data_IF_306080085102
#
_entry.id   IF_306080085102
#
_cell.length_a   1.000
_cell.length_b   1.000
_cell.length_c   1.000
_cell.angle_alpha   90.00
_cell.angle_beta   90.00
_cell.angle_gamma   90.00
#
_symmetry.space_group_name_H-M   'P 1'
#
loop_
_entity.id
_entity.type
_entity.pdbx_description
1 polymer ?
#
# COMPACT_ATOMS: atom_id res chain seq x y z
N UNK A 1 -3.89 -15.63 -30.29
CA UNK A 1 -4.91 -14.58 -28.89
C UNK A 1 -5.16 -12.67 -29.45
N UNK A 2 -6.04 -12.27 -28.75
CA UNK A 2 -6.59 -11.15 -29.00
C UNK A 2 -5.03 -10.45 -28.43
N UNK A 3 -4.91 -8.97 -29.38
CA UNK A 3 -3.85 -8.71 -28.75
C UNK A 3 -4.26 -7.48 -27.90
N UNK A 4 -3.29 -7.08 -26.53
CA UNK A 4 -3.36 -6.29 -25.37
C UNK A 4 -2.78 -5.27 -25.40
N UNK A 5 -3.44 -3.91 -25.35
CA UNK A 5 -2.28 -2.77 -25.17
C UNK A 5 -3.41 -2.20 -24.04
N UNK A 6 -2.42 -1.56 -23.19
CA UNK A 6 -2.40 -0.41 -22.19
C UNK A 6 -2.39 0.94 -22.07
N UNK A 7 -3.21 1.87 -21.73
CA UNK A 7 -3.51 2.94 -21.68
C UNK A 7 -3.18 3.63 -20.15
N UNK A 8 -2.80 4.92 -20.12
CA UNK A 8 -2.19 5.05 -18.66
C UNK A 8 -1.66 6.63 -18.35
N UNK A 9 -2.68 7.20 -17.26
CA UNK A 9 -2.65 8.80 -17.28
C UNK A 9 -1.56 8.76 -15.97
N UNK A 10 -0.85 9.54 -16.26
CA UNK A 10 0.45 9.75 -15.35
C UNK A 10 0.01 11.46 -14.92
N UNK A 11 -0.39 11.73 -13.78
CA UNK A 11 -1.07 12.77 -13.46
C UNK A 11 0.80 13.17 -12.36
N UNK A 12 1.66 14.04 -12.93
CA UNK A 12 2.67 14.22 -12.09
C UNK A 12 2.90 15.18 -10.76
N UNK A 13 1.78 15.06 -10.11
CA UNK A 13 1.33 15.69 -8.61
C UNK A 13 2.07 15.03 -7.18
N UNK A 14 2.28 15.78 -6.72
CA UNK A 14 3.13 15.22 -5.00
C UNK A 14 4.20 13.75 -5.17
N UNK A 15 3.48 13.23 -4.64
CA UNK A 15 4.56 11.85 -4.67
C UNK A 15 4.39 10.89 -6.02
N UNK A 16 3.93 11.52 -7.45
CA UNK A 16 3.51 10.85 -8.63
C UNK A 16 5.18 9.88 -9.24
N UNK A 17 5.67 9.87 -8.48
CA UNK A 17 7.00 9.16 -8.91
C UNK A 17 6.72 7.84 -8.57
N UNK A 18 6.77 7.89 -7.34
CA UNK A 18 6.91 6.57 -6.49
C UNK A 18 5.43 5.62 -6.67
N UNK A 19 4.10 6.12 -6.87
CA UNK A 19 3.23 5.85 -8.17
C UNK A 19 3.58 5.65 -9.06
N UNK A 20 4.51 6.05 -9.47
CA UNK A 20 4.57 5.34 -11.15
C UNK A 20 5.21 4.24 -10.83
N UNK A 21 6.14 4.27 -10.20
CA UNK A 21 6.99 3.25 -10.11
C UNK A 21 6.27 2.18 -9.62
N UNK A 22 5.46 2.04 -8.66
CA UNK A 22 4.70 0.92 -8.10
C UNK A 22 3.49 0.65 -9.59
N UNK A 23 3.45 1.29 -10.46
CA UNK A 23 2.39 1.08 -11.04
C UNK A 23 3.21 -0.47 -12.22
N UNK A 24 4.17 0.37 -12.59
CA UNK A 24 5.42 -0.03 -13.42
C UNK A 24 5.86 -1.32 -12.83
N UNK A 25 6.37 -1.35 -11.69
CA UNK A 25 6.56 -2.95 -11.00
C UNK A 25 5.71 -3.69 -11.25
N UNK A 26 4.15 -3.32 -10.92
CA UNK A 26 3.21 -4.12 -11.05
C UNK A 26 2.73 -4.85 -12.76
N UNK A 27 3.23 -3.71 -13.41
CA UNK A 27 2.86 -4.42 -14.80
C UNK A 27 4.26 -5.27 -15.27
N UNK A 28 5.21 -5.18 -14.59
CA UNK A 28 6.36 -6.18 -15.45
C UNK A 28 6.56 -7.06 -14.11
N UNK A 29 6.61 -7.55 -12.93
CA UNK A 29 6.21 -8.46 -12.22
C UNK A 29 5.46 -9.24 -12.67
N UNK A 30 4.44 -8.95 -13.04
CA UNK A 30 3.09 -9.97 -13.21
C UNK A 30 3.01 -10.32 -14.28
N UNK A 31 4.30 -10.42 -15.57
CA UNK A 31 4.44 -10.74 -16.74
C UNK A 31 3.05 -9.39 -17.87
N UNK A 32 2.69 -8.83 -17.60
CA UNK A 32 1.42 -7.98 -18.09
C UNK A 32 2.52 -7.13 -19.39
N UNK A 33 3.43 -6.84 -18.96
CA UNK A 33 4.60 -5.59 -20.06
C UNK A 33 4.50 -6.59 -21.08
N UNK A 34 5.64 -8.21 -20.64
CA UNK A 34 5.45 -9.52 -21.63
C UNK A 34 4.74 -9.22 -22.73
N UNK A 35 3.19 -9.23 -22.28
CA UNK A 35 1.69 -9.93 -23.23
C UNK A 35 1.26 -8.73 -23.66
N UNK A 36 1.48 -7.69 -23.11
CA UNK A 36 1.14 -6.49 -24.00
C UNK A 36 1.80 -6.11 -25.41
N UNK A 37 0.73 -5.67 -26.09
CA UNK A 37 2.04 -5.48 -27.75
C UNK A 37 2.11 -3.95 -27.43
N UNK A 38 1.48 -3.16 -26.66
CA UNK A 38 1.81 -1.74 -26.42
C UNK A 38 1.37 -1.02 -25.01
N UNK A 39 1.67 -0.10 -24.32
CA UNK A 39 1.55 0.96 -23.34
C UNK A 39 1.54 1.99 -23.25
N UNK A 40 0.60 2.69 -23.25
CA UNK A 40 0.62 4.17 -24.04
C UNK A 40 0.37 5.27 -23.03
N UNK A 41 0.94 5.99 -22.44
CA UNK A 41 1.12 7.18 -21.57
C UNK A 41 0.59 8.38 -21.79
N UNK A 42 -0.63 8.87 -21.46
CA UNK A 42 -0.81 10.64 -21.22
C UNK A 42 -0.08 11.15 -19.84
N UNK A 43 0.97 12.19 -20.32
CA UNK A 43 1.44 12.55 -19.20
C UNK A 43 1.32 14.21 -19.03
N UNK A 44 0.81 14.38 -17.55
CA UNK A 44 0.85 16.13 -17.38
C UNK A 44 1.09 16.22 -15.98
N UNK A 45 1.66 17.67 -16.40
CA UNK A 45 2.48 18.40 -15.46
C UNK A 45 3.64 19.03 -15.91
N UNK A 46 4.64 19.00 -14.98
CA UNK A 46 5.72 20.36 -15.42
C UNK A 46 6.33 19.92 -16.38
N UNK A 47 7.42 20.61 -17.39
CA UNK A 47 8.32 19.87 -18.19
C UNK A 47 9.12 18.72 -17.68
N UNK A 48 10.01 18.93 -16.42
CA UNK A 48 10.56 18.34 -15.70
C UNK A 48 10.26 16.90 -15.08
N UNK A 49 9.24 17.08 -14.87
CA UNK A 49 8.71 15.85 -14.49
C UNK A 49 8.15 14.84 -15.27
N UNK A 50 7.82 15.15 -16.45
CA UNK A 50 7.24 14.38 -17.61
C UNK A 50 9.32 13.79 -18.04
N UNK A 51 9.97 14.57 -17.73
CA UNK A 51 11.43 14.21 -18.03
C UNK A 51 11.48 13.04 -17.59
N UNK A 52 11.97 12.88 -16.05
CA UNK A 52 11.86 11.66 -15.34
C UNK A 52 10.98 10.65 -15.43
N UNK A 53 9.57 10.54 -15.88
CA UNK A 53 8.66 9.40 -16.18
C UNK A 53 9.53 8.94 -17.57
N UNK A 54 9.99 9.50 -18.29
CA UNK A 54 10.65 9.50 -19.86
C UNK A 54 11.87 8.95 -19.50
N UNK A 55 12.82 8.73 -18.55
CA UNK A 55 13.96 8.41 -18.14
C UNK A 55 13.81 6.66 -17.46
N UNK A 56 12.15 6.50 -16.97
CA UNK A 56 12.13 5.80 -16.06
C UNK A 56 11.84 4.66 -17.41
N UNK A 57 10.98 5.01 -18.35
CA UNK A 57 10.04 4.05 -19.51
C UNK A 57 11.59 3.99 -20.47
N UNK A 58 12.62 4.86 -20.67
CA UNK A 58 13.56 4.07 -21.49
C UNK A 58 13.81 2.48 -21.91
N UNK A 59 13.98 1.98 -20.76
CA UNK A 59 14.31 0.56 -20.64
C UNK A 59 13.19 -0.26 -21.05
N UNK A 60 12.02 0.23 -21.74
CA UNK A 60 10.63 -0.37 -21.93
C UNK A 60 10.30 0.15 -23.23
N UNK A 61 10.83 -0.61 -24.40
CA UNK A 61 10.13 -0.54 -25.58
C UNK A 61 9.01 -0.46 -25.65
N UNK A 62 7.97 -1.02 -25.25
CA UNK A 62 6.35 -0.70 -25.43
C UNK A 62 5.92 0.08 -25.19
N UNK A 63 6.28 0.32 -23.69
CA UNK A 63 5.98 1.95 -23.54
C UNK A 63 6.03 3.06 -23.98
N UNK A 64 5.37 3.53 -24.59
CA UNK A 64 5.25 5.12 -25.08
C UNK A 64 4.81 6.36 -24.57
N UNK A 65 4.86 7.32 -25.15
CA UNK A 65 4.64 8.70 -24.47
C UNK A 65 3.34 8.83 -25.95
N UNK A 66 2.11 9.28 -25.75
CA UNK A 66 1.27 9.55 -26.70
C UNK A 66 0.65 11.43 -26.35
N UNK A 67 0.55 11.91 -25.25
CA UNK A 67 0.46 13.06 -24.88
C UNK A 67 1.28 13.57 -23.82
N UNK A 68 1.27 14.81 -23.74
CA UNK A 68 2.15 15.64 -23.19
C UNK A 68 1.58 16.85 -22.97
N UNK A 69 1.05 17.39 -21.77
CA UNK A 69 1.07 19.20 -21.15
C UNK A 69 0.79 19.32 -20.20
N UNK A 70 1.06 20.54 -19.31
CA UNK A 70 1.23 21.03 -18.55
C UNK A 70 0.16 21.08 -17.31
N UNK A 71 -1.78 20.94 -18.44
CA UNK A 71 -2.57 21.37 -18.08
C UNK A 71 -3.25 19.93 -17.22
N UNK A 72 -3.10 20.11 -15.55
CA UNK A 72 -3.98 19.30 -14.98
C UNK A 72 -5.39 19.28 -15.43
N UNK A 73 -6.19 19.67 -15.85
CA UNK A 73 -7.33 19.90 -15.94
C UNK A 73 -7.78 19.06 -17.61
N UNK A 74 -7.22 18.82 -18.31
CA UNK A 74 -7.24 17.50 -18.75
C UNK A 74 -7.67 16.07 -18.62
N UNK A 75 -7.38 16.04 -17.29
CA UNK A 75 -7.61 14.57 -16.59
C UNK A 75 -6.81 13.54 -17.41
N UNK A 76 -7.70 12.38 -17.52
CA UNK A 76 -7.38 11.57 -18.22
C UNK A 76 -7.70 11.35 -19.73
N UNK A 77 -8.73 12.27 -20.03
CA UNK A 77 -9.07 12.40 -21.11
C UNK A 77 -8.16 12.01 -22.20
N UNK A 78 -7.04 12.66 -22.03
CA UNK A 78 -6.44 12.09 -23.57
C UNK A 78 -5.74 11.00 -23.94
N UNK A 79 -5.49 10.19 -22.93
CA UNK A 79 -5.05 8.28 -22.53
C UNK A 79 -6.40 7.54 -22.93
N UNK A 80 -7.84 8.18 -22.77
CA UNK A 80 -8.71 7.59 -23.49
C UNK A 80 -9.33 7.77 -24.66
N UNK A 81 -8.90 8.97 -25.70
CA UNK A 81 -9.04 9.37 -26.24
C UNK A 81 -8.24 8.43 -27.16
N UNK A 82 -7.02 8.13 -27.17
CA UNK A 82 -5.96 7.01 -27.68
C UNK A 82 -6.23 6.40 -27.49
N UNK A 83 -6.96 5.65 -26.37
CA UNK A 83 -7.93 4.28 -26.13
C UNK A 83 -9.29 4.01 -26.59
N UNK A 84 -10.17 4.73 -26.87
CA UNK A 84 -11.05 4.95 -28.08
C UNK A 84 -10.57 4.56 -29.46
N UNK A 85 -9.42 5.56 -30.33
CA UNK A 85 -8.81 5.40 -31.54
C UNK A 85 -8.82 4.04 -31.50
N UNK A 86 -7.85 3.87 -30.51
CA UNK A 86 -7.22 2.31 -31.13
C UNK A 86 -8.45 1.18 -31.15
N UNK A 87 -9.61 0.94 -30.08
CA UNK A 87 -10.62 0.46 -30.70
C UNK A 87 -11.68 0.30 -31.49
N UNK A 88 -11.35 1.34 -32.22
CA UNK A 88 -12.21 1.95 -33.26
C UNK A 88 -11.29 1.23 -34.83
N UNK A 89 -9.85 1.19 -34.68
CA UNK A 89 -9.15 0.88 -35.51
C UNK A 89 -9.00 -0.61 -35.83
N UNK A 90 -8.86 -1.32 -34.74
CA UNK A 90 -8.80 -2.88 -34.41
C UNK A 90 -8.97 -3.67 -33.32
N UNK A 91 -9.56 -4.74 -33.18
CA UNK A 91 -9.59 -5.40 -32.22
C UNK A 91 -8.81 -6.24 -31.18
N UNK A 92 -8.98 -5.73 -30.03
CA UNK A 92 -7.99 -5.75 -29.22
C UNK A 92 -8.79 -5.67 -27.30
N UNK A 93 -7.81 -6.36 -27.01
CA UNK A 93 -8.38 -6.36 -25.21
C UNK A 93 -7.50 -5.12 -24.76
N UNK A 94 -8.28 -3.93 -23.81
CA UNK A 94 -7.56 -2.93 -23.66
C UNK A 94 -7.49 -2.51 -21.97
N UNK A 95 -6.60 -2.07 -21.24
CA UNK A 95 -7.11 -1.64 -19.94
C UNK A 95 -6.63 -0.14 -19.84
N UNK A 96 -7.19 0.15 -18.87
CA UNK A 96 -7.04 1.55 -18.16
C UNK A 96 -6.60 1.87 -16.65
N UNK A 97 -5.47 2.37 -16.41
CA UNK A 97 -4.88 2.83 -15.31
C UNK A 97 -4.49 4.21 -15.16
N UNK A 98 -4.23 4.62 -13.70
CA UNK A 98 -3.17 5.86 -13.70
C UNK A 98 -2.58 6.58 -12.32
N UNK A 99 -2.07 7.39 -12.11
CA UNK A 99 -1.59 7.41 -10.78
C UNK A 99 -2.45 7.69 -9.65
N UNK A 100 -3.29 6.97 -9.58
CA UNK A 100 -4.30 7.15 -8.43
C UNK A 100 -3.75 7.19 -7.10
N UNK A 101 -4.63 8.60 -6.81
CA UNK A 101 -3.63 9.16 -5.02
C UNK A 101 -3.10 10.17 -4.86
N UNK A 102 -2.48 10.32 -6.22
CA UNK A 102 -1.13 11.87 -6.47
C UNK A 102 -1.98 12.62 -6.21
N UNK A 103 -3.32 13.11 -5.96
CA UNK A 103 -3.80 14.81 -5.95
C UNK A 103 -3.77 14.65 -3.98
N UNK A 104 -3.66 13.67 -3.37
CA UNK A 104 -3.18 13.59 -2.15
C UNK A 104 -1.95 13.69 -1.28
N UNK A 105 -1.23 14.20 -0.17
CA UNK A 105 -0.45 14.13 0.18
C UNK A 105 0.08 12.99 0.55
N UNK A 106 1.74 12.59 0.45
CA UNK A 106 2.25 11.26 0.69
C UNK A 106 2.05 10.53 2.15
N UNK A 107 1.65 11.42 2.96
CA UNK A 107 1.51 10.93 4.27
C UNK A 107 0.06 10.19 4.11
N UNK A 108 -0.96 10.66 3.09
CA UNK A 108 -2.11 9.41 3.06
C UNK A 108 -2.39 8.05 3.12
N UNK A 109 -2.51 7.16 3.80
CA UNK A 109 -2.46 6.13 3.59
C UNK A 109 -3.90 5.13 3.22
N UNK A 110 -4.94 6.15 2.98
CA UNK A 110 -6.02 5.40 2.12
C UNK A 110 -6.12 5.34 1.17
N UNK A 111 -5.47 6.71 0.16
CA UNK A 111 -5.00 6.59 -1.00
C UNK A 111 -4.43 5.51 -1.26
N UNK A 112 -3.21 5.18 -0.95
CA UNK A 112 -1.93 4.24 -1.02
C UNK A 112 -2.21 3.15 -1.16
N UNK A 113 -3.44 2.09 0.19
CA UNK A 113 -3.98 1.03 0.25
C UNK A 113 -5.21 1.14 -0.66
N UNK A 114 -5.97 1.91 -1.09
CA UNK A 114 -6.75 1.96 -2.51
C UNK A 114 -6.26 1.17 -3.41
N UNK A 115 -5.09 2.75 -3.79
CA UNK A 115 -4.43 2.11 -5.33
C UNK A 115 -3.85 0.79 -5.26
N UNK A 116 -3.16 0.09 -4.19
CA UNK A 116 -2.72 -1.07 -4.31
C UNK A 116 -3.34 -2.57 -4.33
N UNK A 117 -4.93 -2.44 -3.89
CA UNK A 117 -5.76 -3.18 -4.19
C UNK A 117 -6.72 -2.58 -6.00
N UNK A 118 -6.66 -1.66 -6.55
CA UNK A 118 -6.45 -1.62 -7.49
C UNK A 118 -5.49 -2.30 -8.70
N UNK A 119 -4.03 -2.24 -7.83
CA UNK A 119 -3.54 -3.06 -8.79
C UNK A 119 -3.09 -4.09 -8.88
N UNK A 120 -3.41 -4.96 -7.09
CA UNK A 120 -3.18 -5.96 -7.32
C UNK A 120 -4.26 -6.85 -8.28
N UNK A 121 -5.68 -6.41 -8.04
CA UNK A 121 -7.00 -6.65 -9.34
C UNK A 121 -6.90 -6.66 -10.20
N UNK A 122 -6.28 -5.45 -10.65
CA UNK A 122 -6.13 -5.31 -12.37
C UNK A 122 -4.59 -5.35 -13.39
N UNK A 123 -4.06 -5.34 -12.12
CA UNK A 123 -2.83 -5.15 -13.05
C UNK A 123 -1.67 -6.53 -12.58
N UNK A 124 -1.70 -7.28 -11.20
CA UNK A 124 -1.20 -8.23 -10.37
C UNK A 124 -1.64 -9.91 -11.07
N UNK A 125 -3.18 -9.63 -10.81
CA UNK A 125 -3.82 -10.41 -11.00
C UNK A 125 -5.08 -10.36 -12.48
N UNK A 126 -3.99 -9.70 -13.65
CA UNK A 126 -4.44 -9.26 -15.19
C UNK A 126 -5.30 -10.34 -15.60
N UNK A 127 -4.62 -11.85 -15.42
CA UNK A 127 -4.89 -13.24 -15.73
C UNK A 127 -6.89 -13.37 -15.82
N UNK A 128 -6.77 -12.34 -14.54
CA UNK A 128 -8.74 -13.25 -14.53
C UNK A 128 -9.18 -11.75 -14.95
N UNK A 129 -8.87 -10.80 -14.83
CA UNK A 129 -9.57 -9.36 -15.64
C UNK A 129 -9.59 -9.69 -17.48
N UNK A 130 -9.31 -10.66 -17.97
CA UNK A 130 -8.93 -11.09 -19.81
C UNK A 130 -9.81 -11.97 -19.55
N UNK A 131 -9.58 -13.18 -18.61
CA UNK A 131 -10.81 -14.39 -18.40
C UNK A 131 -11.90 -14.14 -18.27
N UNK A 132 -11.87 -13.31 -17.64
CA UNK A 132 -13.77 -12.52 -17.24
C UNK A 132 -14.33 -11.80 -18.72
N UNK A 133 -13.53 -11.40 -19.46
CA UNK A 133 -13.80 -10.60 -21.07
C UNK A 133 -14.76 -11.69 -22.06
N UNK A 134 -14.41 -12.60 -21.82
CA UNK A 134 -14.94 -14.05 -22.81
C UNK A 134 -16.97 -13.86 -22.42
N UNK A 135 -17.17 -13.54 -20.92
CA UNK A 135 -18.75 -13.63 -20.88
C UNK A 135 -19.13 -11.99 -20.06
N UNK A 136 -18.15 -11.42 -20.07
CA UNK A 136 -18.49 -9.76 -19.91
C UNK A 136 -17.81 -8.65 -20.96
N UNK A 137 -18.10 -7.66 -20.84
CA UNK A 137 -17.95 -6.45 -21.47
C UNK A 137 -17.18 -5.94 -21.06
N UNK A 138 -16.50 -5.74 -19.77
CA UNK A 138 -15.22 -4.93 -18.88
C UNK A 138 -15.38 -5.34 -17.87
N UNK A 139 -14.35 -5.70 -16.76
CA UNK A 139 -13.69 -6.33 -15.56
C UNK A 139 -12.93 -5.11 -14.84
N UNK A 140 -13.68 -5.18 -13.62
CA UNK A 140 -12.04 -4.28 -12.96
C UNK A 140 -12.59 -5.00 -11.23
N UNK A 141 -12.38 -3.75 -10.45
CA UNK A 141 -12.82 -4.32 -8.62
C UNK A 141 -13.58 -2.74 -8.56
N UNK A 142 -14.49 -3.16 -7.37
CA UNK A 142 -15.61 -2.35 -6.93
C UNK A 142 -16.63 -1.77 -8.22
N UNK A 143 -17.04 -2.40 -8.96
CA UNK A 143 -17.97 -1.85 -9.49
C UNK A 143 -19.36 -1.37 -8.98
N UNK A 144 -19.31 -0.27 -8.76
CA UNK A 144 -20.71 0.48 -7.87
C UNK A 144 -21.23 1.47 -9.06
N UNK A 145 -22.44 0.96 -8.71
CA UNK A 145 -23.39 2.35 -9.66
C UNK A 145 -23.39 1.52 -11.33
N UNK A 146 -22.50 2.63 -11.67
CA UNK A 146 -21.88 2.51 -13.62
C UNK A 146 -20.51 3.11 -13.67
N UNK A 147 -19.68 2.49 -12.53
CA UNK A 147 -18.24 3.07 -12.72
C UNK A 147 -17.03 1.52 -11.66
N UNK A 148 -16.13 1.98 -12.36
CA UNK A 148 -15.16 1.39 -11.30
C UNK A 148 -14.63 2.07 -10.51
N UNK A 149 -14.57 1.82 -9.18
CA UNK A 149 -14.42 2.97 -8.33
C UNK A 149 -12.72 2.93 -8.21
N UNK A 150 -11.73 4.50 -8.15
CA UNK A 150 -10.81 4.09 -8.66
C UNK A 150 -10.35 4.54 -10.25
N UNK A 151 -11.08 4.63 -10.81
CA UNK A 151 -10.58 3.98 -12.73
C UNK A 151 -9.62 3.39 -13.12
N UNK A 152 -9.77 1.82 -12.36
CA UNK A 152 -8.89 0.68 -12.92
C UNK A 152 -10.02 -0.42 -13.80
N UNK A 153 -9.74 -0.52 -14.88
CA UNK A 153 -10.60 -1.52 -15.67
C UNK A 153 -9.63 -2.23 -16.71
N UNK A 154 -9.87 -3.40 -17.49
CA UNK A 154 -9.94 -4.00 -18.23
C UNK A 154 -11.52 -4.21 -19.13
N UNK A 155 -10.88 -4.11 -20.47
CA UNK A 155 -12.17 -4.21 -21.54
C UNK A 155 -12.09 -4.37 -22.94
N UNK A 156 -12.92 -5.01 -24.41
CA UNK A 156 -12.78 -5.44 -25.19
C UNK A 156 -13.30 -4.07 -26.08
N UNK A 157 -12.08 -3.78 -27.55
CA UNK A 157 -12.78 -2.98 -28.16
C UNK A 157 -14.21 -2.65 -28.52
N UNK A 158 -14.38 -4.40 -28.66
CA UNK A 158 -16.10 -4.21 -29.21
C UNK A 158 -16.90 -3.44 -28.46
N UNK A 159 -16.81 -3.33 -27.00
CA UNK A 159 -17.30 -2.89 -26.28
C UNK A 159 -17.09 -1.62 -26.17
N UNK A 160 -15.65 -0.66 -26.24
CA UNK A 160 -15.65 0.70 -26.14
C UNK A 160 -15.82 1.24 -27.52
N UNK A 161 -16.37 0.67 -28.21
CA UNK A 161 -17.07 1.05 -29.72
C UNK A 161 -18.66 1.31 -29.89
N UNK A 162 -19.14 0.47 -28.48
CA UNK A 162 -20.42 1.28 -27.82
C UNK A 162 -20.79 2.65 -27.28
N UNK A 163 -19.59 2.57 -26.66
CA UNK A 163 -19.56 3.86 -25.50
C UNK A 163 -19.79 5.50 -26.35
N UNK A 164 -20.08 6.28 -25.47
CA UNK A 164 -19.63 7.66 -25.93
C UNK A 164 -18.51 8.31 -26.37
N UNK A 165 -18.53 8.88 -27.92
CA UNK A 165 -17.25 9.46 -27.74
C UNK A 165 -16.63 10.31 -26.55
N UNK A 166 -15.70 10.01 -25.95
CA UNK A 166 -14.81 10.42 -24.86
C UNK A 166 -14.66 12.15 -25.67
N UNK A 167 -14.19 12.36 -26.32
CA UNK A 167 -13.92 13.60 -26.85
C UNK A 167 -14.87 14.34 -26.84
N UNK A 168 -16.17 13.94 -27.27
CA UNK A 168 -17.46 14.46 -27.11
C UNK A 168 -18.09 14.73 -25.58
N UNK A 169 -17.43 14.36 -24.63
CA UNK A 169 -18.09 14.14 -23.33
C UNK A 169 -17.18 15.62 -22.67
N UNK A 170 -15.33 15.77 -23.10
CA UNK A 170 -14.55 16.63 -23.19
C UNK A 170 -15.11 18.27 -23.01
N UNK A 171 -15.92 18.46 -24.56
CA UNK A 171 -16.74 19.48 -25.21
C UNK A 171 -17.75 19.84 -24.42
N UNK A 172 -18.80 18.59 -24.20
CA UNK A 172 -20.03 18.67 -23.77
C UNK A 172 -20.58 17.60 -23.01
N UNK A 173 -19.80 18.07 -21.81
CA UNK A 173 -20.24 17.30 -20.70
C UNK A 173 -21.51 16.67 -20.11
N UNK A 174 -21.93 15.72 -20.00
CA UNK A 174 -23.09 14.85 -19.44
C UNK A 174 -23.59 15.63 -17.71
N UNK A 175 -24.25 15.68 -17.60
CA UNK A 175 -24.50 16.27 -16.13
C UNK A 175 -24.49 15.18 -15.31
N UNK A 176 -23.43 14.94 -14.60
CA UNK A 176 -23.03 13.89 -13.42
C UNK A 176 -23.16 15.20 -11.77
N UNK A 177 -22.56 15.77 -11.73
CA UNK A 177 -22.21 16.46 -10.76
C UNK A 177 -22.62 18.27 -11.21
N UNK A 178 -22.77 19.53 -10.10
CA UNK A 178 -23.36 20.75 -9.88
C UNK A 178 -21.94 21.35 -10.79
N UNK A 179 -20.74 21.05 -9.80
CA UNK A 179 -19.60 21.57 -9.96
C UNK A 179 -18.68 20.84 -10.94
N UNK A 180 -18.61 21.62 -12.02
CA UNK A 180 -18.04 22.27 -13.12
C UNK A 180 -16.80 21.19 -13.82
N UNK A 181 -15.93 21.31 -12.55
CA UNK A 181 -14.72 20.91 -12.39
C UNK A 181 -14.83 19.51 -12.50
N UNK A 182 -15.26 18.93 -11.12
CA UNK A 182 -15.84 17.94 -10.46
C UNK A 182 -16.69 17.24 -11.92
N UNK A 183 -17.21 17.79 -12.68
CA UNK A 183 -18.16 17.14 -13.54
C UNK A 183 -17.43 16.73 -14.61
N UNK A 184 -16.48 17.80 -15.28
CA UNK A 184 -15.62 17.14 -16.70
C UNK A 184 -14.62 16.18 -15.42
N UNK A 185 -14.27 15.95 -14.51
CA UNK A 185 -13.34 14.61 -14.40
C UNK A 185 -13.98 13.79 -14.09
N UNK A 186 -15.33 13.75 -13.70
CA UNK A 186 -16.30 12.24 -13.22
C UNK A 186 -16.65 11.84 -15.06
N UNK A 187 -16.46 12.70 -16.18
CA UNK A 187 -17.32 11.70 -17.03
C UNK A 187 -15.89 10.86 -17.72
N UNK A 188 -14.73 11.02 -17.41
CA UNK A 188 -13.48 10.17 -17.16
C UNK A 188 -13.72 8.77 -16.33
N UNK A 189 -14.04 9.06 -15.28
CA UNK A 189 -14.76 8.13 -14.16
C UNK A 189 -15.30 7.08 -14.71
N UNK A 190 -16.47 7.86 -15.07
CA UNK A 190 -17.97 7.17 -15.17
C UNK A 190 -18.30 6.25 -16.78
N UNK A 191 -17.07 7.25 -18.00
CA UNK A 191 -17.09 6.64 -19.13
C UNK A 191 -17.68 5.42 -19.54
N UNK A 192 -16.47 4.28 -19.11
CA UNK A 192 -16.63 3.27 -18.70
C UNK A 192 -17.96 2.38 -18.92
N UNK A 193 -18.70 2.81 -17.79
CA UNK A 193 -20.73 2.10 -17.89
C UNK A 193 -21.37 3.22 -18.41
N UNK A 194 -21.49 4.27 -19.24
CA UNK A 194 -21.80 5.03 -20.46
C UNK A 194 -22.83 4.54 -21.01
N UNK A 195 -22.45 3.10 -21.44
CA UNK A 195 -22.95 2.10 -22.79
C UNK A 195 -24.56 1.93 -21.67
N UNK A 196 -25.28 1.95 -22.54
CA UNK A 196 -26.85 1.57 -22.45
C UNK A 196 -27.10 -0.05 -21.69
N UNK A 197 -26.19 -1.17 -22.56
CA UNK A 197 -25.74 -1.87 -22.42
C UNK A 197 -25.08 -2.48 -22.06
N UNK A 198 -24.42 -3.33 -20.79
CA UNK A 198 -23.20 -3.92 -20.20
C UNK A 198 -23.13 -4.82 -19.68
N UNK A 199 -22.58 -5.33 -19.42
CA UNK A 199 -22.41 -7.13 -18.08
C UNK A 199 -20.84 -6.58 -17.72
N UNK A 200 -20.50 -5.50 -16.60
CA UNK A 200 -19.60 -5.81 -15.71
C UNK A 200 -19.10 -6.63 -14.80
N UNK A 201 -17.80 -7.35 -14.60
CA UNK A 201 -17.69 -8.00 -14.01
C UNK A 201 -16.64 -7.52 -13.02
N UNK A 202 -16.99 -7.67 -11.37
CA UNK A 202 -16.41 -7.43 -10.07
C UNK A 202 -15.02 -8.69 -9.54
N UNK A 203 -13.79 -8.22 -10.10
CA UNK A 203 -13.22 -9.51 -8.89
C UNK A 203 -13.03 -9.06 -7.94
N UNK A 204 -13.12 -10.07 -7.01
CA UNK A 204 -12.83 -9.99 -5.66
C UNK A 204 -14.38 -9.72 -4.65
N UNK A 205 -15.45 -9.23 -5.07
CA UNK A 205 -16.85 -9.11 -4.82
C UNK A 205 -17.32 -7.47 -5.28
N UNK A 206 -18.24 -7.17 -4.33
CA UNK A 206 -18.91 -5.63 -5.01
C UNK A 206 -18.76 -4.87 -3.77
N UNK A 207 -18.49 -3.92 -3.60
CA UNK A 207 -18.79 -2.71 -2.68
C UNK A 207 -18.46 -2.86 -1.11
N UNK A 208 -18.46 -2.30 -0.12
CA UNK A 208 -18.56 -2.42 1.27
C UNK A 208 -18.21 -3.65 1.40
N UNK A 209 -18.39 -4.59 0.71
CA UNK A 209 -18.02 -6.42 1.57
C UNK A 209 -16.67 -6.65 1.30
N UNK A 210 -16.21 -5.70 -0.09
CA UNK A 210 -14.70 -5.97 -0.19
C UNK A 210 -13.63 -5.27 0.84
N UNK A 211 -14.50 -4.12 1.51
CA UNK A 211 -13.74 -3.64 2.70
C UNK A 211 -13.47 -3.94 3.54
N UNK A 212 -14.50 -5.05 3.98
CA UNK A 212 -14.90 -6.24 5.28
C UNK A 212 -13.72 -7.64 5.11
N UNK A 213 -13.83 -7.72 3.47
CA UNK A 213 -13.48 -9.54 3.26
C UNK A 213 -12.37 -9.63 2.72
N UNK A 214 -11.79 -8.68 2.64
CA UNK A 214 -10.21 -8.70 2.07
C UNK A 214 -9.73 -8.30 3.83
N UNK A 215 -8.63 -9.57 3.65
CA UNK A 215 -7.36 -9.75 4.86
C UNK A 215 -6.48 -8.60 3.78
N UNK A 216 -6.92 -6.92 4.14
CA UNK A 216 -5.94 -5.85 4.24
C UNK A 216 -4.62 -6.52 5.08
N UNK A 217 -3.68 -6.27 4.80
CA UNK A 217 -2.66 -6.60 5.92
C UNK A 217 -2.10 -5.07 5.29
N UNK A 218 -3.10 -3.70 5.82
CA UNK A 218 -2.76 -2.66 5.78
C UNK A 218 -2.85 -1.98 6.93
N UNK A 219 -3.04 -2.23 8.19
CA UNK A 219 -3.02 -1.74 9.52
C UNK A 219 -1.72 -3.30 10.48
N UNK A 220 -1.20 -2.39 11.23
CA UNK A 220 -0.60 -3.42 12.63
C UNK A 220 -1.50 -4.16 13.40
N UNK A 221 -2.56 -4.22 13.30
CA UNK A 221 -3.96 -5.20 12.99
C UNK A 221 -3.51 -6.34 11.98
N UNK A 222 -3.40 -6.42 11.16
CA UNK A 222 -3.31 -6.96 10.12
C UNK A 222 -2.23 -7.65 9.76
N UNK A 223 -0.85 -7.26 10.18
CA UNK A 223 -0.13 -7.91 10.35
C UNK A 223 -0.11 -9.23 11.12
N UNK A 224 0.00 -8.60 12.47
CA UNK A 224 -0.62 -9.13 13.76
C UNK A 224 -1.24 -10.64 13.46
N UNK A 225 -2.27 -10.34 13.20
CA UNK A 225 -3.64 -11.37 12.60
C UNK A 225 -2.85 -12.53 11.40
N UNK A 226 -2.04 -11.70 10.07
CA UNK A 226 -1.57 -12.97 9.36
C UNK A 226 -0.44 -13.32 9.75
N UNK A 227 0.34 -13.36 10.60
CA UNK A 227 1.65 -13.80 11.40
C UNK A 227 0.30 -14.57 12.46
N UNK A 228 -0.17 -14.40 13.09
CA UNK A 228 -0.92 -15.44 13.96
C UNK A 228 -1.34 -16.60 13.16
N UNK A 229 -2.48 -16.38 11.98
CA UNK A 229 -2.02 -17.55 10.95
C UNK A 229 -1.56 -18.44 10.28
N UNK A 230 -0.45 -17.58 10.36
CA UNK A 230 0.48 -18.22 9.07
C UNK A 230 0.97 -18.81 10.32
N UNK A 231 1.53 -18.70 11.36
CA UNK A 231 2.64 -19.59 12.57
C UNK A 231 1.84 -20.32 13.69
N UNK A 232 0.51 -20.55 13.90
CA UNK A 232 -0.56 -20.95 14.33
C UNK A 232 -0.04 -20.16 15.55
N UNK A 233 0.46 -18.59 16.02
CA UNK A 233 0.43 -18.35 17.38
C UNK A 233 -1.03 -18.04 18.48
N UNK A 234 -0.86 -18.44 19.60
CA UNK A 234 -1.89 -18.65 20.41
C UNK A 234 -1.94 -17.63 21.61
N UNK A 235 -0.84 -17.50 22.11
CA UNK A 235 -0.42 -16.05 22.98
C UNK A 235 0.19 -14.89 23.03
N UNK A 236 -0.44 -14.17 22.66
CA UNK A 236 -0.44 -12.69 22.23
C UNK A 236 -0.25 -11.43 23.42
N UNK A 237 0.93 -10.91 23.94
CA UNK A 237 0.87 -9.63 24.79
C UNK A 237 1.14 -8.65 23.39
N UNK A 238 0.34 -7.75 24.11
CA UNK A 238 0.49 -6.10 23.70
C UNK A 238 1.02 -4.98 25.28
N UNK A 239 2.13 -4.10 24.71
CA UNK A 239 2.22 -3.17 25.41
C UNK A 239 2.08 -1.69 24.85
N UNK A 240 1.63 -0.73 25.90
CA UNK A 240 0.67 0.33 25.21
C UNK A 240 -0.69 -0.14 24.61
N UNK A 241 -2.28 -0.64 24.84
CA UNK A 241 -3.18 -0.70 24.51
C UNK A 241 -3.74 0.45 23.86
N UNK A 242 -3.65 1.64 24.53
CA UNK A 242 -3.98 2.85 23.97
C UNK A 242 -5.92 2.65 23.76
N UNK A 243 -6.59 3.34 23.00
CA UNK A 243 -8.03 2.63 22.74
C UNK A 243 -8.18 0.93 22.16
N UNK A 244 -8.36 0.29 23.40
CA UNK A 244 -8.46 -1.34 22.82
C UNK A 244 -9.03 -1.51 21.54
N UNK A 245 -10.12 -0.61 21.32
CA UNK A 245 -11.07 -1.13 20.08
C UNK A 245 -10.11 -0.91 18.52
N UNK A 246 -9.06 -0.03 18.80
CA UNK A 246 -8.05 0.69 17.63
C UNK A 246 -7.26 -1.25 17.23
N UNK A 247 -6.97 -2.12 18.02
CA UNK A 247 -5.94 -2.99 18.09
C UNK A 247 -6.19 -4.44 19.18
N UNK A 248 -6.34 -4.26 20.05
CA UNK A 248 -5.99 -5.38 21.16
C UNK A 248 -7.43 -6.13 21.01
N UNK A 249 -8.55 -5.48 21.02
CA UNK A 249 -9.89 -6.27 20.73
C UNK A 249 -9.61 -7.08 19.11
N UNK A 250 -9.26 -6.62 17.94
CA UNK A 250 -9.38 -6.99 17.17
C UNK A 250 -8.00 -8.64 16.81
N UNK A 251 -7.31 -8.46 17.99
CA UNK A 251 -6.40 -9.57 17.44
C UNK A 251 -7.42 -10.97 18.04
N UNK A 252 -6.73 -11.69 17.07
CA UNK A 252 -7.36 -13.10 16.97
C UNK A 252 -6.87 -14.13 17.57
N UNK A 253 -6.13 -13.90 18.87
CA UNK A 253 -5.76 -15.18 19.58
C UNK A 253 -5.87 -15.77 21.10
N UNK A 254 -5.82 -16.74 21.04
CA UNK A 254 -6.68 -17.22 22.08
C UNK A 254 -6.22 -16.93 23.12
N UNK A 255 -5.30 -16.83 24.27
CA UNK A 255 -4.55 -16.01 25.10
C UNK A 255 -4.32 -14.41 24.49
N UNK A 256 -5.06 -13.33 25.41
CA UNK A 256 -4.54 -11.92 24.96
C UNK A 256 -4.09 -11.55 26.42
N UNK A 257 -2.96 -10.83 26.38
CA UNK A 257 -2.72 -10.06 27.59
C UNK A 257 -2.49 -8.12 27.21
N UNK A 258 -2.41 -7.44 28.23
CA UNK A 258 -1.94 -6.24 27.85
C UNK A 258 -0.96 -5.68 28.97
N UNK A 259 -0.47 -4.83 28.61
CA UNK A 259 0.47 -4.49 29.85
C UNK A 259 0.41 -2.30 29.05
N UNK A 260 -0.32 -1.79 30.01
CA UNK A 260 -0.21 -0.10 30.50
C UNK A 260 -1.04 0.46 31.37
N UNK A 261 -0.17 1.39 31.91
CA UNK A 261 -0.29 2.05 33.27
C UNK A 261 -1.69 2.42 33.31
N UNK A 262 -2.98 2.65 32.15
CA UNK A 262 -3.83 3.28 31.84
C UNK A 262 -4.89 1.64 32.29
N UNK A 263 -5.76 2.71 32.90
CA UNK A 263 -7.41 1.29 33.16
C UNK A 263 -7.25 0.66 32.08
N UNK A 264 -7.98 -0.76 32.39
CA UNK A 264 -8.53 -1.75 31.02
C UNK A 264 -7.41 -2.18 30.90
N UNK A 265 -6.02 -2.48 30.95
CA UNK A 265 -4.94 -3.77 30.61
C UNK A 265 -5.24 -4.65 31.46
N UNK A 266 -4.50 -5.75 31.09
CA UNK A 266 -4.60 -7.16 31.91
C UNK A 266 -3.52 -7.16 33.36
N UNK A 267 -2.56 -6.01 32.97
CA UNK A 267 -1.55 -6.00 33.97
C UNK A 267 -1.59 -4.39 34.02
N UNK A 268 -1.98 -3.64 34.87
CA UNK A 268 -1.90 -2.26 35.09
C UNK A 268 -0.47 -1.69 35.68
N UNK A 269 0.37 -1.64 34.71
CA UNK A 269 2.01 -1.29 35.33
C UNK A 269 2.50 -0.97 33.78
N UNK A 270 3.55 0.09 33.63
CA UNK A 270 4.56 0.10 33.14
C UNK A 270 5.26 -1.51 32.27
N UNK A 271 5.55 -1.30 31.26
CA UNK A 271 6.35 -2.48 30.66
C UNK A 271 7.78 -2.70 30.96
N UNK A 272 8.55 -2.08 31.94
CA UNK A 272 9.63 -2.47 32.74
C UNK A 272 9.32 -3.48 34.10
N UNK A 273 8.11 -2.77 34.75
CA UNK A 273 7.82 -3.70 36.23
C UNK A 273 7.01 -4.77 35.68
N UNK A 274 6.75 -4.84 34.70
CA UNK A 274 5.84 -5.85 34.08
C UNK A 274 7.04 -6.98 33.70
N UNK A 275 7.90 -7.18 32.97
CA UNK A 275 8.89 -7.34 32.84
C UNK A 275 10.14 -8.19 33.80
N UNK A 276 9.97 -7.44 34.69
CA UNK A 276 10.87 -7.49 35.75
C UNK A 276 10.21 -8.40 37.11
N UNK A 277 8.60 -8.01 36.84
CA UNK A 277 7.96 -8.96 37.77
C UNK A 277 6.99 -10.57 37.42
N UNK A 278 7.55 -10.09 36.28
CA UNK A 278 7.02 -11.44 34.94
C UNK A 278 7.73 -13.27 35.55
N UNK A 279 7.01 -13.87 35.83
CA UNK A 279 7.63 -15.38 35.88
C UNK A 279 8.31 -15.92 34.47
N UNK A 280 9.68 -16.55 34.59
CA UNK A 280 10.46 -16.99 33.28
C UNK A 280 9.18 -17.91 32.44
N UNK A 281 8.60 -19.06 33.08
CA UNK A 281 7.54 -19.83 31.92
C UNK A 281 6.77 -18.85 31.33
N UNK A 282 5.90 -17.69 31.32
CA UNK A 282 5.78 -16.86 31.26
C UNK A 282 6.23 -16.16 29.45
N UNK A 283 5.70 -16.92 28.68
CA UNK A 283 6.06 -16.96 27.60
C UNK A 283 4.96 -16.54 26.28
N UNK A 284 5.23 -15.53 25.13
CA UNK A 284 4.15 -15.45 24.24
C UNK A 284 4.69 -15.90 22.87
N UNK A 285 3.61 -16.13 21.94
CA UNK A 285 3.92 -16.63 20.76
C UNK A 285 3.86 -15.11 19.79
N UNK A 286 3.37 -14.06 19.95
CA UNK A 286 3.85 -12.80 19.67
C UNK A 286 3.82 -11.95 20.59
N UNK A 287 4.06 -10.77 20.52
CA UNK A 287 4.54 -9.62 21.61
C UNK A 287 4.78 -8.24 20.40
N UNK A 288 3.47 -7.74 20.57
CA UNK A 288 3.08 -5.81 20.33
C UNK A 288 3.69 -4.92 21.26
N UNK A 289 4.58 -4.27 20.42
CA UNK A 289 5.16 -3.07 21.14
C UNK A 289 4.89 -1.66 19.93
N UNK A 290 3.44 -0.90 21.36
CA UNK A 290 3.02 0.10 20.57
C UNK A 290 2.86 1.66 22.25
N UNK A 291 3.83 1.08 23.02
CA UNK A 291 3.66 2.17 24.36
C UNK A 291 4.49 3.47 24.54
N UNK A 292 5.09 3.69 25.12
CA UNK A 292 5.93 5.07 24.90
C UNK A 292 7.31 4.62 23.75
N UNK A 293 7.36 5.57 23.04
CA UNK A 293 7.90 5.51 21.29
C UNK A 293 9.16 6.49 21.87
N UNK A 294 9.99 6.30 22.64
CA UNK A 294 11.50 6.97 22.72
C UNK A 294 12.49 5.74 22.90
N UNK A 295 13.20 6.02 21.94
CA UNK A 295 14.45 5.13 21.55
C UNK A 295 14.80 4.25 22.67
N UNK A 296 14.96 4.71 23.93
CA UNK A 296 15.66 4.01 24.78
C UNK A 296 14.76 3.12 25.84
N UNK A 297 13.34 3.51 26.11
CA UNK A 297 12.25 2.78 26.25
C UNK A 297 11.74 1.72 25.55
N UNK A 298 11.93 1.91 24.15
CA UNK A 298 11.64 0.81 23.41
C UNK A 298 12.56 -0.37 23.17
N UNK A 299 13.42 0.21 23.03
CA UNK A 299 14.93 -0.81 23.27
C UNK A 299 14.84 -1.55 24.19
N UNK A 300 14.09 -1.13 25.78
CA UNK A 300 14.34 -1.95 26.76
C UNK A 300 13.21 -2.97 26.71
N UNK A 301 12.09 -2.40 26.02
CA UNK A 301 10.56 -3.32 25.59
C UNK A 301 10.72 -4.14 24.73
N UNK A 302 12.25 -4.26 23.51
CA UNK A 302 12.54 -5.01 22.43
C UNK A 302 13.29 -5.97 23.46
N UNK A 303 14.10 -5.89 24.46
CA UNK A 303 14.99 -6.95 25.08
C UNK A 303 14.06 -7.55 25.92
N UNK A 304 13.59 -7.20 26.29
CA UNK A 304 12.26 -7.41 27.54
C UNK A 304 11.39 -8.73 27.08
N UNK A 305 10.86 -7.95 25.34
CA UNK A 305 9.65 -8.67 24.96
C UNK A 305 10.60 -10.35 24.55
N UNK A 306 11.95 -9.91 23.57
CA UNK A 306 12.59 -10.86 23.10
C UNK A 306 12.55 -12.29 24.64
N UNK A 307 13.23 -12.01 25.43
CA UNK A 307 13.64 -12.68 26.18
C UNK A 307 12.07 -13.41 27.22
N UNK A 308 11.10 -12.79 26.86
CA UNK A 308 9.53 -13.47 27.00
C UNK A 308 8.98 -14.21 25.87
N UNK A 309 10.17 -13.93 24.66
CA UNK A 309 9.49 -14.71 23.30
C UNK A 309 9.39 -16.28 23.39
N UNK A 310 8.67 -16.70 22.77
CA UNK A 310 9.29 -18.57 22.55
C UNK A 310 9.90 -18.54 21.05
N UNK A 311 10.60 -20.00 21.04
CA UNK A 311 11.56 -20.16 20.29
C UNK A 311 11.02 -19.60 18.75
N UNK A 312 9.73 -19.89 18.45
CA UNK A 312 9.52 -20.07 16.83
C UNK A 312 8.63 -18.44 17.32
N UNK A 313 8.53 -17.76 18.36
CA UNK A 313 7.56 -16.28 18.20
C UNK A 313 7.74 -15.33 17.33
N UNK A 314 7.27 -14.04 17.22
CA UNK A 314 7.72 -13.33 16.54
C UNK A 314 7.42 -11.78 17.96
N UNK A 315 8.34 -10.60 17.47
CA UNK A 315 8.11 -9.48 18.48
C UNK A 315 7.82 -8.63 16.94
N UNK A 316 6.62 -7.38 17.56
CA UNK A 316 6.19 -6.51 16.32
C UNK A 316 6.28 -5.21 16.89
N UNK A 317 7.20 -4.08 16.13
CA UNK A 317 6.60 -2.65 16.72
C UNK A 317 5.89 -1.92 15.82
N UNK A 318 5.69 -1.06 15.93
CA UNK A 318 4.85 -0.27 15.58
C UNK A 318 5.37 1.39 15.12
N UNK A 319 5.28 1.84 14.10
CA UNK A 319 5.57 3.68 14.24
C UNK A 319 7.02 3.70 13.93
N UNK A 320 7.59 2.36 13.22
CA UNK A 320 9.48 2.56 12.74
C UNK A 320 9.59 3.14 11.38
N UNK A 321 8.80 3.58 10.70
CA UNK A 321 8.98 4.19 9.05
C UNK A 321 8.14 5.45 9.44
N UNK A 322 8.48 6.71 10.00
CA UNK A 322 8.22 7.55 10.27
C UNK A 322 8.22 8.43 8.84
N UNK A 323 6.75 8.97 8.61
CA UNK A 323 6.64 9.69 6.87
C UNK A 323 7.55 10.98 7.01
N UNK A 324 7.48 11.71 7.66
CA UNK A 324 8.03 13.02 7.89
C UNK A 324 8.75 13.11 8.86
N UNK A 325 10.27 14.40 9.04
CA UNK A 325 10.78 14.52 10.56
C UNK A 325 9.78 15.14 11.36
N UNK A 326 8.56 15.15 10.73
CA UNK A 326 7.07 16.68 12.23
C UNK A 326 7.06 15.00 12.79
N UNK A 327 6.80 13.86 11.80
CA UNK A 327 5.95 12.73 13.15
C UNK A 327 7.06 12.06 14.39
N UNK A 328 7.94 12.25 13.73
CA UNK A 328 9.61 12.19 14.90
C UNK A 328 10.15 13.13 16.06
N UNK A 329 9.35 14.17 16.83
CA UNK A 329 9.43 15.32 16.91
C UNK A 329 9.77 14.55 18.87
N UNK A 330 10.11 15.09 19.58
CA UNK A 330 9.77 14.69 20.72
C UNK A 330 8.74 14.79 21.69
N UNK A 331 8.41 13.54 22.85
CA UNK A 331 7.05 13.74 23.35
C UNK A 331 6.72 15.18 23.90
N UNK A 332 7.26 16.16 24.15
CA UNK A 332 6.85 17.36 24.80
C UNK A 332 6.22 18.39 23.42
N UNK A 333 6.59 17.78 22.57
CA UNK A 333 5.37 18.53 21.36
C UNK A 333 4.14 17.33 20.66
N UNK A 334 4.13 16.19 21.40
CA UNK A 334 2.87 15.81 21.18
C UNK A 334 1.68 16.74 21.66
N UNK A 335 0.76 16.13 20.79
CA UNK A 335 -0.65 16.78 21.46
C UNK A 335 -1.73 15.84 20.90
N UNK A 336 -2.96 15.11 21.83
CA UNK A 336 -3.72 14.69 21.86
C UNK A 336 -4.52 14.70 20.39
N UNK A 337 -4.17 13.68 19.92
CA UNK A 337 -4.89 13.54 18.37
C UNK A 337 -4.30 14.18 16.95
N UNK A 338 -3.06 14.33 17.28
CA UNK A 338 -1.93 14.83 16.11
C UNK A 338 -1.38 13.52 16.04
N UNK A 339 -0.74 13.05 14.41
CA UNK A 339 -0.07 12.12 14.24
C UNK A 339 1.48 12.08 14.22
N UNK A 340 2.27 10.88 15.23
CA UNK A 340 3.19 10.61 16.42
C UNK A 340 4.22 9.39 16.05
N UNK A 341 5.20 9.78 16.08
CA UNK A 341 5.80 8.27 15.64
C UNK A 341 7.11 8.25 16.50
N UNK A 342 7.56 9.28 17.60
CA UNK A 342 8.47 9.15 17.96
C UNK A 342 9.71 9.10 17.56
N UNK A 343 10.67 8.74 18.35
CA UNK A 343 12.11 7.98 17.91
C UNK A 343 12.58 6.81 17.52
N UNK A 344 10.89 5.99 17.62
CA UNK A 344 11.41 4.45 17.34
C UNK A 344 11.83 3.48 16.34
N UNK A 345 12.35 4.61 14.98
CA UNK A 345 12.73 3.92 14.07
C UNK A 345 14.48 4.27 14.60
N UNK A 346 14.93 4.79 15.33
CA UNK A 346 16.38 5.00 16.22
C UNK A 346 16.79 3.79 16.97
N UNK A 347 15.58 3.22 17.48
CA UNK A 347 15.55 2.26 18.36
C UNK A 347 15.64 0.61 17.19
N UNK A 348 15.16 0.25 16.03
CA UNK A 348 15.44 -0.38 15.20
C UNK A 348 16.30 -0.23 14.33
N UNK A 349 17.07 0.74 14.47
CA UNK A 349 18.57 1.29 13.88
C UNK A 349 19.55 0.61 14.96
N UNK A 350 19.45 1.33 15.94
CA UNK A 350 20.37 0.74 16.80
C UNK A 350 20.22 -0.81 17.87
N UNK A 351 18.79 -1.36 17.42
CA UNK A 351 19.19 -2.75 18.09
C UNK A 351 19.39 -3.65 16.70
N UNK A 352 19.24 -3.49 15.85
CA UNK A 352 20.64 -4.14 14.31
C UNK A 352 21.93 -3.92 15.02
N UNK A 353 22.33 -2.62 15.25
CA UNK A 353 23.91 -2.57 15.74
C UNK A 353 24.40 -3.76 16.30
N UNK A 354 23.34 -3.32 17.89
CA UNK A 354 23.49 -4.65 18.52
C UNK A 354 23.38 -6.15 18.43
N UNK A 355 22.60 -5.92 17.76
CA UNK A 355 21.95 -7.33 17.55
C UNK A 355 22.31 -7.50 16.02
N UNK A 356 23.58 -8.07 15.37
CA UNK A 356 23.31 -7.58 14.10
C UNK A 356 23.14 -9.66 13.42
N UNK A 357 22.70 -10.25 14.00
CA UNK A 357 23.14 -12.12 14.03
C UNK A 357 21.00 -12.06 14.16
N UNK A 358 20.19 -11.00 14.98
CA UNK A 358 18.68 -11.25 14.96
C UNK A 358 18.20 -10.71 13.69
N UNK A 359 17.30 -11.74 12.66
CA UNK A 359 16.47 -11.16 11.47
C UNK A 359 15.45 -10.16 12.02
N UNK A 360 15.66 -9.01 11.14
CA UNK A 360 14.32 -8.11 11.10
C UNK A 360 14.09 -7.69 9.88
N UNK A 361 12.60 -7.23 9.87
CA UNK A 361 12.32 -6.41 8.58
C UNK A 361 11.01 -5.49 9.21
N UNK A 362 10.83 -4.12 7.95
CA UNK A 362 10.07 -2.97 8.75
C UNK A 362 8.59 -3.35 7.50
N UNK A 363 7.71 -3.64 7.92
CA UNK A 363 6.76 -3.69 6.38
C UNK A 363 6.63 -2.76 6.31
N UNK A 364 6.44 -1.83 5.08
CA UNK A 364 5.77 -0.62 4.46
C UNK A 364 4.72 -0.26 4.46
N UNK A 365 3.78 -0.35 5.85
CA UNK A 365 2.40 -0.01 5.73
C UNK A 365 2.29 0.48 7.25
N UNK A 366 1.32 1.44 7.55
CA UNK A 366 0.30 1.53 8.77
C UNK A 366 2.25 1.97 9.59
N UNK A 367 2.61 3.01 8.84
CA UNK A 367 3.71 4.10 9.28
C UNK A 367 5.15 3.25 9.66
N UNK A 368 5.23 1.85 9.21
CA UNK A 368 6.49 0.94 9.47
C UNK A 368 5.74 -0.02 10.59
N UNK A 369 6.02 -1.38 10.51
CA UNK A 369 5.79 -2.11 11.38
C UNK A 369 6.72 -3.16 11.33
N UNK A 370 7.78 -2.99 12.03
CA UNK A 370 8.94 -3.85 12.77
C UNK A 370 8.83 -5.28 12.94
N UNK A 371 8.98 -6.58 12.25
CA UNK A 371 8.90 -7.60 12.33
C UNK A 371 9.84 -8.33 13.00
N UNK A 372 10.22 -8.54 14.10
CA UNK A 372 11.74 -9.67 14.95
C UNK A 372 11.30 -10.42 14.87
N UNK A 373 11.91 -11.66 14.28
CA UNK A 373 11.25 -12.68 14.64
C UNK A 373 13.01 -13.78 14.12
N UNK A 374 13.18 -13.86 15.22
CA UNK A 374 14.78 -14.72 15.82
C UNK A 374 15.06 -16.23 14.67
N UNK A 375 13.74 -16.89 14.49
CA UNK A 375 13.58 -18.19 13.71
C UNK A 375 13.23 -17.68 11.97
N UNK A 376 13.17 -16.76 11.77
CA UNK A 376 13.70 -16.52 10.33
C UNK A 376 14.81 -16.43 9.85
N UNK A 377 16.03 -16.86 9.91
CA UNK A 377 17.17 -17.31 9.81
C UNK A 377 17.98 -16.28 9.98
N UNK A 378 19.27 -16.30 8.55
CA UNK A 378 20.26 -15.20 9.08
C UNK A 378 19.70 -13.54 8.94
N UNK A 379 20.05 -12.58 9.92
CA UNK A 379 20.12 -11.13 9.60
C UNK A 379 19.86 -10.69 8.34
N UNK A 380 19.79 -9.70 7.19
CA UNK A 380 20.65 -8.55 6.88
C UNK A 380 21.41 -7.80 7.29
N UNK A 381 22.67 -7.85 6.80
CA UNK A 381 23.70 -6.79 7.52
C UNK A 381 23.36 -5.44 7.67
N UNK A 382 23.58 -4.76 8.71
CA UNK A 382 23.86 -3.60 8.50
C UNK A 382 25.24 -2.75 8.62
N UNK A 383 25.95 -2.02 7.47
CA UNK A 383 27.70 -1.76 7.39
C UNK A 383 26.86 -0.52 6.68
N UNK A 384 28.31 0.70 7.70
CA UNK A 384 28.60 1.45 7.02
C UNK A 384 27.72 2.91 7.88
N UNK A 385 27.25 1.97 9.02
CA UNK A 385 25.81 3.08 10.12
C UNK A 385 26.87 3.62 10.95
N UNK A 386 27.15 4.55 11.53
CA UNK A 386 27.59 5.26 12.89
C UNK A 386 26.23 5.16 13.50
N UNK A 387 26.42 4.58 14.90
CA UNK A 387 25.26 4.86 15.56
C UNK A 387 25.08 6.21 16.81
N UNK A 388 26.16 7.70 16.08
CA UNK A 388 26.28 9.13 16.08
C UNK A 388 25.73 9.80 15.17
N UNK A 389 25.47 9.39 14.18
CA UNK A 389 25.07 9.71 13.02
C UNK A 389 23.31 9.39 12.80
N UNK A 390 22.27 9.28 13.91
CA UNK A 390 20.89 8.61 13.54
C UNK A 390 20.39 9.85 13.43
N UNK A 391 20.49 10.57 12.60
CA UNK A 391 19.76 11.63 12.21
C UNK A 391 18.42 11.65 10.83
N UNK A 392 17.58 12.57 11.00
CA UNK A 392 16.28 12.67 10.16
C UNK A 392 16.70 12.40 8.86
N UNK A 393 17.87 13.13 8.21
CA UNK A 393 18.08 13.47 6.95
C UNK A 393 19.50 11.89 6.57
N UNK A 394 19.76 11.27 7.67
CA UNK A 394 20.30 10.24 7.02
C UNK A 394 19.11 8.94 6.91
N UNK A 395 18.27 8.76 7.93
CA UNK A 395 16.82 7.97 7.64
C UNK A 395 16.14 8.00 6.39
N UNK A 396 16.09 9.61 6.45
CA UNK A 396 15.52 9.74 4.91
C UNK A 396 16.60 9.23 3.64
N UNK A 397 17.48 9.39 3.73
CA UNK A 397 18.58 9.12 2.63
C UNK A 397 18.81 7.32 2.52
N UNK A 398 18.86 6.74 3.57
CA UNK A 398 19.36 5.45 3.75
C UNK A 398 17.95 4.12 4.21
N UNK A 399 16.69 4.71 4.09
CA UNK A 399 15.41 4.21 5.05
C UNK A 399 15.09 3.08 4.61
N UNK A 400 15.23 2.39 3.40
CA UNK A 400 15.25 1.11 3.03
C UNK A 400 16.55 -0.04 3.82
N UNK A 401 17.50 0.46 3.40
CA UNK A 401 18.84 -0.33 3.97
C UNK A 401 18.38 0.03 5.47
N UNK A 402 18.28 1.08 6.56
CA UNK A 402 18.48 1.20 8.04
C UNK A 402 17.23 0.50 8.69
N UNK A 403 16.01 0.47 7.96
CA UNK A 403 14.84 -0.56 8.20
C UNK A 403 14.62 -1.35 8.04
N UNK A 404 15.48 -2.45 6.38
CA UNK A 404 15.51 -3.21 6.15
C UNK A 404 13.80 -3.26 5.96
N UNK A 405 13.68 -1.91 4.70
CA UNK A 405 11.89 -1.87 4.33
C UNK A 405 11.50 -2.91 3.44
N UNK A 406 10.84 -3.46 3.62
CA UNK A 406 9.90 -4.55 2.99
C UNK A 406 8.67 -3.81 2.81
N UNK A 407 8.34 -3.98 1.26
CA UNK A 407 7.13 -3.62 0.38
C UNK A 407 6.22 -4.27 0.61
N UNK A 408 4.92 -3.70 0.99
CA UNK A 408 3.68 -4.85 1.84
C UNK A 408 3.51 -5.93 0.59
N UNK A 409 3.57 -6.34 -0.41
CA UNK A 409 3.28 -6.90 -1.73
C UNK A 409 4.12 -8.32 -1.71
N UNK A 410 5.42 -7.89 -0.84
CA UNK A 410 6.47 -9.11 -0.57
C UNK A 410 6.14 -9.69 0.78
N UNK A 411 5.50 -8.91 2.03
CA UNK A 411 5.44 -9.37 3.02
C UNK A 411 4.00 -10.29 2.56
N UNK A 412 3.06 -10.03 2.03
CA UNK A 412 2.17 -10.35 1.40
C UNK A 412 2.08 -11.95 0.93
N UNK A 413 3.27 -11.91 0.21
CA UNK A 413 3.47 -13.03 -0.13
C UNK A 413 4.62 -14.07 0.42
N UNK A 414 5.01 -13.10 1.73
CA UNK A 414 5.98 -14.43 2.88
C UNK A 414 4.71 -14.87 3.67
N UNK A 415 3.49 -14.37 4.21
CA UNK A 415 2.48 -14.81 4.70
C UNK A 415 1.04 -15.55 4.19
N UNK A 416 0.95 -15.07 2.70
CA UNK A 416 -0.21 -15.96 2.68
C UNK A 416 0.74 -17.18 1.28
N UNK A 417 1.62 -17.35 1.69
CA UNK A 417 2.56 -18.51 0.74
C UNK A 417 2.19 -19.42 1.69
N UNK A 418 1.41 -20.78 1.70
CA UNK A 418 1.43 -21.75 2.69
C UNK A 418 2.21 -22.38 1.77
N UNK A 419 3.59 -23.11 2.53
CA UNK A 419 4.40 -23.90 2.14
C UNK A 419 3.95 -25.39 1.88
#
# INVERSE_FOLDING_TARGET
MTPIHGFMTVACMNHYLAVFEELLEAVVDSGLYTDCQSIRLALLGPKEDRECIRARILSYPKITVVHETEDFSEFEFPALERLQELCDAQDAYVFYAHTKGVSHGPTHQYPKHWRRLLIHHTLSRYHECVGALADHDCSGVNWVENHYSGNFWWTKSSYVRTLPRISGLRHSPVRISQDATWNARLQCEFWIGMARAKRPFCIGGRGHALYNAFQWIATRTDILNALIARYGFSRYLEIGIGDPVHNFERIVAALKHSVDPAPGATYRMGSDAFFASAPPEQRYDLIFIDGLHEEEQVLRDIEGALARLTPEGAVVLHDTNPPTEWHQRPPEEYASGTEWNGTVWRAVVRFRLNHPEVPLYTVDTDWGCTVIRPADGPAQPLSGVSANDLTWAQLDLHRDQWLNLLPLSSFQKQVMLRR
#
